data_IF_556834963637
#
_entry.id   IF_556834963637
#
_cell.length_a   1.000
_cell.length_b   1.000
_cell.length_c   1.000
_cell.angle_alpha   90.00
_cell.angle_beta   90.00
_cell.angle_gamma   90.00
#
_symmetry.space_group_name_H-M   'P 1'
#
loop_
_entity.id
_entity.type
_entity.pdbx_description
1 polymer ?
#
# COMPACT_ATOMS: atom_id res chain seq x y z
N UNK A 1 -9.49 -13.04 14.24
CA UNK A 1 -9.38 -11.45 13.51
C UNK A 1 -8.14 -10.89 14.08
N UNK A 2 -6.97 -11.43 13.33
CA UNK A 2 -5.73 -10.68 13.67
C UNK A 2 -5.27 -9.48 13.62
N UNK A 3 -5.11 -8.90 14.15
CA UNK A 3 -5.52 -7.47 13.99
C UNK A 3 -3.63 -7.47 13.76
N UNK A 4 -3.23 -7.56 12.49
CA UNK A 4 -1.99 -7.13 11.98
C UNK A 4 -1.47 -6.08 12.50
N UNK A 5 -0.22 -5.77 13.33
CA UNK A 5 0.34 -4.24 13.71
C UNK A 5 0.03 -3.40 13.16
N UNK A 6 -0.97 -2.52 13.46
CA UNK A 6 -0.59 -0.62 13.20
C UNK A 6 0.07 0.07 13.76
N UNK A 7 1.14 0.24 12.84
CA UNK A 7 2.04 0.87 13.78
C UNK A 7 1.28 2.65 13.61
N UNK A 8 1.12 3.11 14.65
CA UNK A 8 0.10 4.33 14.87
C UNK A 8 1.75 5.36 14.59
N UNK A 9 2.12 5.94 13.67
CA UNK A 9 3.31 7.15 13.82
C UNK A 9 2.49 8.67 13.45
N UNK A 10 2.76 9.23 14.93
CA UNK A 10 2.30 10.31 15.14
C UNK A 10 2.47 11.69 14.18
N UNK A 11 2.57 11.31 13.03
CA UNK A 11 3.12 12.67 12.10
C UNK A 11 2.03 13.85 11.77
N UNK A 12 0.96 13.58 12.08
CA UNK A 12 -0.37 14.53 11.80
C UNK A 12 -1.28 13.35 12.32
N UNK A 13 -2.86 14.21 13.18
CA UNK A 13 -3.90 13.69 13.60
C UNK A 13 -4.52 13.22 12.59
N UNK A 14 -5.29 11.48 12.43
CA UNK A 14 -5.70 11.24 11.14
C UNK A 14 -5.01 10.55 10.13
N UNK A 15 -3.98 10.51 10.62
CA UNK A 15 -2.90 9.58 9.53
C UNK A 15 -2.38 8.43 10.13
N UNK A 16 -2.81 7.10 9.16
CA UNK A 16 -2.23 5.66 9.86
C UNK A 16 -1.48 4.84 8.98
N UNK A 17 -1.07 3.81 8.90
CA UNK A 17 -0.36 3.01 8.14
C UNK A 17 -0.88 1.39 8.22
N UNK A 18 -0.80 0.67 7.27
CA UNK A 18 -1.10 -0.91 7.17
C UNK A 18 0.11 -1.33 6.12
N UNK A 19 0.65 -2.50 6.45
CA UNK A 19 1.11 -3.40 5.86
C UNK A 19 0.24 -3.65 4.54
N UNK A 20 0.51 -3.61 3.03
CA UNK A 20 -0.41 -4.10 2.58
C UNK A 20 -0.60 -6.05 2.53
N UNK A 21 -1.92 -6.12 1.64
CA UNK A 21 -1.61 -7.40 1.62
C UNK A 21 -2.54 -7.68 0.04
N UNK A 22 -1.85 -8.96 -0.15
CA UNK A 22 -2.67 -9.16 -1.39
C UNK A 22 -4.40 -8.65 -1.74
N UNK A 23 -4.93 -8.64 -1.14
CA UNK A 23 -6.36 -8.12 -0.96
C UNK A 23 -6.23 -6.27 -1.52
N UNK A 24 -5.26 -5.43 -1.41
CA UNK A 24 -4.87 -4.40 -1.01
C UNK A 24 -4.23 -3.61 -2.64
N UNK A 25 -3.91 -5.11 -3.56
CA UNK A 25 -3.82 -4.75 -4.81
C UNK A 25 -4.22 -3.51 -5.74
N UNK A 26 -5.81 -3.85 -5.97
CA UNK A 26 -6.48 -3.35 -7.21
C UNK A 26 -6.48 -1.40 -6.46
N UNK A 27 -6.50 -1.76 -5.57
CA UNK A 27 -6.96 -0.31 -4.63
C UNK A 27 -5.19 0.90 -4.98
N UNK A 28 -3.89 -0.46 -5.12
CA UNK A 28 -3.10 0.47 -4.80
C UNK A 28 -2.58 0.47 -6.22
N UNK A 29 -3.15 -0.06 -7.32
CA UNK A 29 -2.86 0.08 -8.76
C UNK A 29 -3.71 1.25 -9.44
N UNK A 30 -4.92 1.05 -8.51
CA UNK A 30 -5.75 2.20 -8.87
C UNK A 30 -5.13 3.61 -8.48
N UNK A 31 -4.24 3.60 -7.37
CA UNK A 31 -4.05 4.78 -6.70
C UNK A 31 -2.72 5.76 -7.62
N UNK A 32 -1.97 4.22 -7.79
CA UNK A 32 -0.71 4.41 -8.66
C UNK A 32 -1.30 4.81 -10.18
N UNK A 33 -2.10 4.50 -10.87
CA UNK A 33 -2.38 4.82 -11.98
C UNK A 33 -3.53 6.42 -12.00
N UNK A 34 -3.87 7.00 -10.63
CA UNK A 34 -4.45 8.34 -10.80
C UNK A 34 -2.93 9.14 -10.10
N UNK A 35 -1.99 8.28 -9.50
CA UNK A 35 -0.79 9.57 -9.74
C UNK A 35 0.11 8.87 -10.98
N UNK A 36 -0.07 8.59 -11.96
CA UNK A 36 0.63 8.37 -12.97
C UNK A 36 2.09 7.75 -13.49
N UNK A 37 2.11 6.87 -11.88
CA UNK A 37 3.17 6.07 -11.77
C UNK A 37 3.03 4.99 -12.07
N UNK A 38 2.11 4.18 -12.79
CA UNK A 38 2.28 2.72 -14.09
C UNK A 38 2.79 3.21 -15.39
N UNK A 39 3.65 2.73 -15.85
CA UNK A 39 4.76 2.60 -16.80
C UNK A 39 4.90 1.43 -17.29
N UNK A 40 4.82 1.33 -19.13
CA UNK A 40 4.32 0.23 -19.73
C UNK A 40 5.40 -0.94 -19.84
N UNK A 41 6.37 -0.95 -19.55
CA UNK A 41 7.74 -1.69 -19.31
C UNK A 41 7.45 -2.20 -17.81
N UNK A 42 6.54 -2.32 -16.84
CA UNK A 42 6.04 -2.84 -15.55
C UNK A 42 4.83 -3.07 -15.79
N UNK A 43 4.43 -4.25 -15.05
CA UNK A 43 3.32 -4.86 -14.67
C UNK A 43 3.04 -4.46 -13.25
N UNK A 44 2.08 -3.62 -12.93
CA UNK A 44 2.11 -3.22 -11.54
C UNK A 44 1.63 -4.78 -10.61
N UNK A 45 0.58 -5.60 -11.43
CA UNK A 45 0.39 -6.67 -10.48
C UNK A 45 1.36 -7.59 -10.09
N UNK A 46 2.76 -7.62 -10.69
CA UNK A 46 3.62 -8.57 -10.84
C UNK A 46 4.69 -7.69 -9.67
N UNK A 47 4.99 -5.88 -9.67
CA UNK A 47 5.51 -5.34 -8.90
C UNK A 47 5.11 -5.64 -7.49
N UNK A 48 3.70 -5.74 -7.10
CA UNK A 48 3.14 -6.08 -6.26
C UNK A 48 3.13 -6.86 -5.18
N UNK A 49 2.97 -8.69 -6.38
CA UNK A 49 3.16 -9.59 -5.76
C UNK A 49 4.84 -9.87 -5.64
N UNK A 50 5.99 -9.62 -5.99
CA UNK A 50 7.09 -9.72 -5.47
C UNK A 50 7.53 -8.78 -4.67
N UNK A 51 6.76 -7.31 -4.31
CA UNK A 51 6.72 -6.92 -3.01
C UNK A 51 6.70 -7.70 -1.76
N UNK A 52 5.35 -8.19 -1.91
CA UNK A 52 4.81 -9.07 -1.01
C UNK A 52 5.67 -10.20 -0.31
N UNK A 53 6.26 -10.65 -1.26
CA UNK A 53 7.43 -12.11 -1.34
C UNK A 53 8.25 -11.79 -0.10
N UNK A 54 7.90 -12.17 0.86
CA UNK A 54 8.90 -12.42 2.19
C UNK A 54 10.61 -12.65 1.76
N UNK A 55 11.55 -12.48 2.55
CA UNK A 55 11.78 -11.38 3.11
C UNK A 55 11.85 -10.24 2.81
N UNK A 56 12.04 -9.87 1.46
CA UNK A 56 13.29 -8.56 1.06
C UNK A 56 11.89 -7.35 1.27
N UNK A 57 11.13 -6.82 1.45
CA UNK A 57 10.40 -5.81 1.56
C UNK A 57 8.93 -5.93 2.03
N UNK A 58 9.04 -4.94 2.45
CA UNK A 58 7.17 -4.16 3.13
C UNK A 58 6.63 -3.82 2.05
N UNK A 59 5.52 -3.30 1.68
CA UNK A 59 5.00 -2.18 1.13
C UNK A 59 3.65 -1.57 2.01
N UNK A 60 3.49 -0.22 2.29
CA UNK A 60 2.68 0.31 3.32
C UNK A 60 1.95 1.38 2.93
N UNK A 61 0.93 1.20 3.27
CA UNK A 61 -0.33 1.99 2.86
C UNK A 61 -0.92 3.00 3.95
N UNK A 62 -0.81 4.32 3.11
CA UNK A 62 -1.08 5.66 3.95
C UNK A 62 -2.24 5.79 4.44
N UNK A 63 -3.44 6.15 5.13
CA UNK A 63 -4.43 6.69 4.92
C UNK A 63 -5.14 7.97 5.92
N UNK A 64 -5.70 8.64 5.39
CA UNK A 64 -6.46 9.94 6.57
C UNK A 64 -8.11 9.39 6.70
N UNK A 65 -8.31 8.95 7.51
CA UNK A 65 -9.96 8.65 8.04
C UNK A 65 -10.13 7.45 7.37
N UNK A 66 -11.15 7.28 6.56
CA UNK A 66 -10.72 6.06 5.78
C UNK A 66 -10.81 5.85 4.27
N UNK A 67 -9.46 6.81 3.67
CA UNK A 67 -9.37 7.11 2.00
C UNK A 67 -7.87 6.58 2.49
N UNK A 68 -7.36 6.25 0.97
CA UNK A 68 -6.24 5.78 0.76
C UNK A 68 -5.38 7.12 0.22
N UNK A 69 -4.22 7.42 0.72
CA UNK A 69 -3.67 8.71 0.46
C UNK A 69 -2.02 8.23 -0.71
N UNK A 70 -1.68 7.56 0.20
CA UNK A 70 -0.20 7.03 -0.74
C UNK A 70 -0.53 5.09 -0.87
N UNK A 71 0.54 4.97 -1.19
CA UNK A 71 1.30 3.40 -1.55
C UNK A 71 2.67 3.16 -2.52
#
# INVERSE_FOLDING_TARGET
MDMASVVRIPIAEGLWFHAATVDDTLPVITLWQACHLVRAWNDPVEDIHFCLQPPASELLLAFEGMRSLAA
#
